data_IF_010720875255
#
_entry.id   IF_010720875255
#
_cell.length_a   1.000
_cell.length_b   1.000
_cell.length_c   1.000
_cell.angle_alpha   90.00
_cell.angle_beta   90.00
_cell.angle_gamma   90.00
#
_symmetry.space_group_name_H-M   'P 1'
#
loop_
_entity.id
_entity.type
_entity.pdbx_description
1 polymer ?
#
# COMPACT_ATOMS: atom_id res chain seq x y z
N UNK A 1 20.16 5.18 -7.12
CA UNK A 1 20.42 6.04 -8.22
C UNK A 1 19.66 6.60 -8.97
N UNK A 2 18.79 5.91 -10.18
CA UNK A 2 17.65 6.39 -10.81
C UNK A 2 16.78 7.47 -10.42
N UNK A 3 16.34 7.30 -8.84
CA UNK A 3 15.29 8.22 -8.46
C UNK A 3 15.63 9.37 -7.96
N UNK A 4 17.31 9.81 -8.01
CA UNK A 4 17.89 11.33 -7.63
C UNK A 4 18.09 12.09 -8.79
N UNK A 5 18.26 11.33 -9.97
CA UNK A 5 18.53 11.84 -11.40
C UNK A 5 17.38 12.42 -12.44
N UNK A 6 16.20 11.29 -11.81
CA UNK A 6 15.13 11.94 -12.62
C UNK A 6 14.35 12.96 -12.07
N UNK A 7 14.71 14.43 -11.93
CA UNK A 7 14.15 15.31 -11.97
C UNK A 7 12.39 15.34 -11.96
N UNK A 8 12.00 14.18 -12.11
CA UNK A 8 10.78 14.03 -11.91
C UNK A 8 9.84 13.87 -10.66
N UNK A 9 9.69 15.90 -9.71
CA UNK A 9 8.99 15.48 -8.75
C UNK A 9 7.91 15.15 -9.33
N UNK A 10 7.27 13.43 -9.32
CA UNK A 10 6.35 12.71 -9.23
C UNK A 10 5.39 13.30 -8.18
N UNK A 11 4.59 14.13 -8.36
CA UNK A 11 3.89 14.78 -6.73
C UNK A 11 3.71 14.12 -5.97
N UNK A 12 4.08 14.00 -5.08
CA UNK A 12 3.38 13.20 -3.57
C UNK A 12 2.42 13.13 -3.62
N UNK A 13 1.42 13.72 -3.95
CA UNK A 13 -0.37 13.72 -3.62
C UNK A 13 -0.65 12.17 -4.67
N UNK A 14 -0.03 12.56 -5.93
CA UNK A 14 0.17 11.54 -6.67
C UNK A 14 0.36 10.85 -6.47
N UNK A 15 1.17 10.16 -6.26
CA UNK A 15 1.93 9.04 -5.35
C UNK A 15 0.83 8.31 -4.22
N UNK A 16 0.27 9.27 -3.41
CA UNK A 16 -0.35 9.25 -2.34
C UNK A 16 -1.78 8.33 -2.68
N UNK A 17 -2.22 9.63 -3.85
CA UNK A 17 -3.12 9.09 -4.16
C UNK A 17 -3.59 7.38 -5.25
N UNK A 18 -2.26 6.79 -6.05
CA UNK A 18 -2.10 5.68 -6.13
C UNK A 18 -1.83 4.41 -5.26
N UNK A 19 -1.21 4.50 -4.25
CA UNK A 19 -1.32 4.27 -2.65
C UNK A 19 -2.97 4.17 -2.41
N UNK A 20 -3.80 5.10 -2.07
CA UNK A 20 -4.71 5.03 -1.86
C UNK A 20 -5.86 4.20 -2.35
N UNK A 21 -5.76 4.64 -4.15
CA UNK A 21 -5.99 3.40 -5.06
C UNK A 21 -5.67 2.05 -4.99
N UNK A 22 -4.84 1.79 -4.70
CA UNK A 22 -4.50 -0.08 -4.18
C UNK A 22 -5.14 -0.42 -2.86
N UNK A 23 -5.87 0.37 -2.36
CA UNK A 23 -6.71 -0.50 -1.16
C UNK A 23 -7.90 -0.27 -1.95
N UNK A 24 -7.88 0.34 -2.34
CA UNK A 24 -9.84 0.03 -3.08
C UNK A 24 -9.46 -1.12 -4.00
N UNK A 25 -8.28 -1.27 -4.93
CA UNK A 25 -7.97 -2.43 -5.58
C UNK A 25 -8.37 -3.56 -4.61
N UNK A 26 -6.85 -3.60 -4.37
CA UNK A 26 -7.28 -4.94 -3.22
C UNK A 26 -8.77 -5.08 -1.99
N UNK A 27 -8.92 -4.45 -1.94
CA UNK A 27 -10.45 -4.62 -1.25
C UNK A 27 -11.77 -5.22 -2.43
N UNK A 28 -11.83 -4.55 -3.45
CA UNK A 28 -12.41 -4.98 -4.20
C UNK A 28 -11.91 -6.28 -5.10
N UNK A 29 -10.51 -7.01 -4.92
CA UNK A 29 -10.10 -8.38 -5.00
C UNK A 29 -10.56 -9.27 -4.10
N UNK A 30 -10.59 -8.83 -2.71
CA UNK A 30 -10.74 -9.55 -1.55
C UNK A 30 -11.95 -9.95 -1.84
N UNK A 31 -13.25 -9.34 -1.88
CA UNK A 31 -14.61 -9.04 -2.34
C UNK A 31 -14.91 -10.40 -3.41
N UNK A 32 -13.59 -10.96 -4.10
CA UNK A 32 -14.33 -11.44 -5.37
C UNK A 32 -14.67 -9.97 -6.49
N UNK A 33 -14.31 -9.16 -6.28
CA UNK A 33 -15.23 -8.24 -7.57
C UNK A 33 -15.18 -8.03 -8.67
N UNK A 34 -13.71 -8.30 -9.37
CA UNK A 34 -13.55 -8.67 -10.35
C UNK A 34 -13.68 -9.81 -10.82
N UNK A 35 -13.90 -11.06 -10.32
CA UNK A 35 -14.78 -12.46 -10.96
C UNK A 35 -16.15 -12.04 -11.23
N UNK A 36 -16.83 -11.17 -10.09
CA UNK A 36 -18.15 -11.37 -10.71
C UNK A 36 -18.66 -10.59 -11.73
N UNK A 37 -17.50 -9.34 -11.52
CA UNK A 37 -18.23 -8.22 -13.03
C UNK A 37 -17.33 -8.20 -13.94
N UNK A 38 -16.21 -8.37 -14.07
CA UNK A 38 -15.34 -9.07 -15.17
C UNK A 38 -15.31 -10.32 -15.71
N UNK A 39 -15.66 -11.26 -14.98
CA UNK A 39 -15.82 -12.21 -15.52
C UNK A 39 -14.07 -13.41 -15.37
N UNK A 40 -13.25 -12.46 -15.15
CA UNK A 40 -11.72 -12.87 -14.84
C UNK A 40 -11.10 -12.31 -14.20
N UNK A 41 -10.01 -12.73 -13.70
CA UNK A 41 -8.94 -12.50 -11.99
C UNK A 41 -7.71 -11.54 -12.73
N UNK A 42 -7.60 -10.44 -12.72
CA UNK A 42 -6.55 -9.25 -13.08
C UNK A 42 -5.35 -10.18 -12.71
N UNK A 43 -4.30 -10.12 -13.06
CA UNK A 43 -2.46 -10.78 -12.64
C UNK A 43 -2.46 -10.37 -11.37
N UNK A 44 -2.46 -11.11 -9.98
CA UNK A 44 -2.38 -10.48 -8.95
C UNK A 44 -0.72 -9.74 -8.61
N UNK A 45 0.43 -10.49 -9.09
CA UNK A 45 1.83 -10.77 -9.03
C UNK A 45 1.99 -9.08 -9.91
N UNK A 46 1.62 -8.73 -11.24
CA UNK A 46 1.88 -7.21 -11.65
C UNK A 46 1.21 -6.08 -10.66
N UNK A 47 -0.09 -6.41 -10.38
CA UNK A 47 -0.67 -5.86 -9.52
C UNK A 47 0.27 -5.29 -8.36
N UNK A 48 0.51 -6.62 -7.70
CA UNK A 48 1.82 -6.70 -6.46
C UNK A 48 3.50 -5.53 -6.95
N UNK A 49 3.81 -6.11 -8.11
CA UNK A 49 4.82 -5.32 -8.31
C UNK A 49 4.59 -3.86 -8.70
N UNK A 50 3.35 -3.71 -9.36
CA UNK A 50 3.05 -2.45 -9.51
C UNK A 50 2.56 -1.38 -8.14
N UNK A 51 1.80 -1.82 -7.75
CA UNK A 51 1.55 -0.79 -6.25
C UNK A 51 3.14 -1.37 -5.03
N UNK A 52 3.75 -2.29 -4.80
CA UNK A 52 4.79 -2.02 -4.58
C UNK A 52 6.08 -1.19 -4.73
N UNK A 53 6.03 -0.66 -5.95
CA UNK A 53 6.46 0.34 -6.58
C UNK A 53 6.62 1.62 -5.72
N UNK A 54 4.70 1.89 -6.41
CA UNK A 54 4.74 3.06 -5.62
C UNK A 54 4.71 3.51 -4.17
N UNK A 55 4.48 2.49 -3.14
CA UNK A 55 4.56 2.30 -1.89
C UNK A 55 5.80 2.35 -1.59
N UNK A 56 6.79 1.57 -2.37
CA UNK A 56 8.22 2.50 -2.45
C UNK A 56 9.00 3.73 -2.20
N UNK A 57 8.30 4.36 -3.33
CA UNK A 57 7.93 5.61 -3.79
C UNK A 57 7.52 6.38 -2.95
N UNK A 58 6.29 6.27 -2.46
CA UNK A 58 6.00 6.96 -0.89
C UNK A 58 7.17 7.05 0.27
N UNK A 59 7.53 5.99 0.00
CA UNK A 59 8.35 5.76 1.43
C UNK A 59 9.62 6.69 1.83
N UNK A 60 10.02 6.63 0.11
CA UNK A 60 11.67 6.87 -0.32
C UNK A 60 11.30 8.76 -0.12
N UNK A 61 10.25 9.13 -0.66
CA UNK A 61 10.23 10.70 -0.52
C UNK A 61 10.10 11.34 0.86
N UNK A 62 9.54 10.65 1.77
CA UNK A 62 9.13 10.84 3.25
C UNK A 62 10.64 10.30 3.96
N UNK A 63 11.33 9.11 3.77
CA UNK A 63 12.43 9.84 3.99
C UNK A 63 13.56 10.76 3.68
N UNK A 64 13.55 11.21 2.44
CA UNK A 64 14.53 12.47 1.99
C UNK A 64 13.29 13.49 2.84
N UNK A 65 12.49 13.94 3.27
CA UNK A 65 12.15 15.10 4.13
C UNK A 65 12.63 14.73 5.27
N UNK A 66 12.96 13.90 6.13
CA UNK A 66 13.49 13.21 7.48
C UNK A 66 15.30 13.63 6.84
N UNK A 67 15.55 15.14 7.28
CA UNK A 67 17.20 15.35 7.01
C UNK A 67 18.00 14.38 7.85
N UNK A 68 18.52 13.28 7.31
CA UNK A 68 19.47 12.68 7.53
C UNK A 68 20.98 13.17 7.37
N UNK A 69 21.88 13.34 8.37
CA UNK A 69 22.89 13.56 8.48
C UNK A 69 23.55 12.53 7.14
N UNK A 70 24.14 13.22 6.80
CA UNK A 70 25.17 12.73 5.08
C UNK A 70 25.88 11.68 5.98
N UNK A 71 26.71 11.86 6.77
CA UNK A 71 27.81 10.89 7.62
C UNK A 71 27.75 9.91 8.28
N UNK A 72 26.10 9.88 8.03
CA UNK A 72 25.47 7.65 8.33
C UNK A 72 24.38 6.99 7.34
N UNK A 73 24.09 8.01 6.21
CA UNK A 73 23.24 7.24 5.46
C UNK A 73 22.71 6.04 5.11
N UNK A 74 24.21 5.64 4.61
CA UNK A 74 24.43 4.18 4.18
C UNK A 74 23.32 3.22 5.56
N UNK A 75 24.21 3.56 6.77
CA UNK A 75 23.82 2.65 7.88
C UNK A 75 22.33 2.46 8.26
N UNK A 76 22.25 4.11 8.29
CA UNK A 76 20.28 4.22 8.38
C UNK A 76 19.59 3.57 7.50
N UNK A 77 20.08 3.61 6.59
CA UNK A 77 19.34 2.86 5.03
C UNK A 77 19.53 1.36 5.31
N UNK A 78 20.35 0.77 5.50
CA UNK A 78 20.21 -0.55 5.82
C UNK A 78 19.36 -1.07 7.16
N UNK A 79 19.59 -0.42 7.86
CA UNK A 79 18.80 -0.56 9.36
C UNK A 79 17.61 -0.21 9.18
N UNK A 80 17.16 0.97 8.29
CA UNK A 80 15.72 1.28 7.90
C UNK A 80 14.84 -0.04 7.08
N UNK A 81 15.60 -0.58 6.03
CA UNK A 81 15.04 -1.30 5.08
C UNK A 81 14.77 -3.00 5.79
N UNK A 82 16.09 -3.17 6.96
CA UNK A 82 15.98 -4.50 7.77
C UNK A 82 14.92 -4.20 8.62
N UNK A 83 14.83 -3.05 9.59
CA UNK A 83 13.54 -3.12 10.40
C UNK A 83 11.77 -3.10 9.83
N UNK A 84 11.64 -2.62 8.07
CA UNK A 84 11.38 -2.79 7.43
C UNK A 84 10.78 -4.34 7.19
N UNK A 85 11.30 -4.74 6.70
CA UNK A 85 11.40 -6.58 5.88
C UNK A 85 11.06 -7.53 7.77
N UNK A 86 11.63 -6.74 8.97
CA UNK A 86 11.68 -7.64 9.77
C UNK A 86 9.88 -7.57 10.29
N UNK A 87 9.61 -6.40 10.35
CA UNK A 87 8.14 -5.90 10.56
C UNK A 87 7.12 -6.07 9.53
N UNK A 88 7.54 -6.62 8.42
CA UNK A 88 6.36 -7.24 7.64
C UNK A 88 6.48 -8.23 7.85
N UNK A 89 7.26 -9.10 7.97
CA UNK A 89 7.55 -10.66 7.94
C UNK A 89 6.56 -11.10 9.42
N UNK A 90 6.77 -10.28 10.48
CA UNK A 90 6.55 -9.95 11.98
C UNK A 90 4.78 -10.23 11.80
N UNK A 91 4.38 -8.87 10.96
CA UNK A 91 3.00 -8.83 11.14
C UNK A 91 2.31 -9.39 10.12
N UNK A 92 2.83 -10.23 8.94
CA UNK A 92 1.76 -10.98 8.02
C UNK A 92 1.80 -12.26 8.56
N UNK A 93 2.60 -12.90 9.54
CA UNK A 93 2.88 -13.89 10.37
C UNK A 93 1.78 -13.88 11.05
N UNK A 94 1.40 -12.47 12.38
CA UNK A 94 0.77 -13.03 13.02
C UNK A 94 -0.84 -12.61 12.14
N UNK A 95 -1.25 -11.79 11.10
CA UNK A 95 -2.31 -11.97 10.80
C UNK A 95 -2.42 -13.13 10.20
N UNK A 96 -2.03 -13.92 9.05
CA UNK A 96 -2.09 -15.04 8.89
C UNK A 96 -2.21 -16.33 10.05
N UNK A 97 -1.90 -16.23 11.05
CA UNK A 97 -2.02 -17.14 11.94
C UNK A 97 -3.84 -16.23 12.76
N UNK A 98 -3.61 -15.28 13.06
CA UNK A 98 -5.37 -14.78 13.40
C UNK A 98 -6.30 -15.60 12.38
N UNK A 99 -5.95 -15.31 11.32
CA UNK A 99 -6.59 -15.34 10.15
C UNK A 99 -6.97 -16.78 9.27
N UNK A 100 -6.32 -17.49 9.64
CA UNK A 100 -6.50 -18.94 9.25
C UNK A 100 -6.91 -19.60 10.66
N UNK A 101 -7.09 -19.11 11.64
CA UNK A 101 -7.86 -19.84 12.61
C UNK A 101 -9.16 -19.57 12.64
N UNK A 102 -8.62 -18.13 12.33
CA UNK A 102 -10.71 -17.37 12.23
C UNK A 102 -11.57 -17.80 11.29
N UNK A 103 -11.22 -17.92 10.24
CA UNK A 103 -11.50 -18.50 8.84
C UNK A 103 -12.76 -20.09 8.52
N UNK A 104 -12.28 -20.29 10.32
CA UNK A 104 -13.24 -21.71 10.39
C UNK A 104 -15.02 -21.44 10.69
N UNK A 105 -14.97 -19.80 11.40
CA UNK A 105 -15.96 -19.64 12.11
C UNK A 105 -17.12 -18.47 10.82
N UNK A 106 -18.25 -19.31 10.79
CA UNK A 106 -19.29 -18.05 10.03
C UNK A 106 -19.44 -16.92 10.37
N UNK A 107 -18.78 -16.23 11.64
CA UNK A 107 -18.78 -14.54 11.77
C UNK A 107 -17.43 -14.17 10.53
N UNK A 108 -16.53 -14.77 10.39
CA UNK A 108 -15.36 -14.07 9.13
C UNK A 108 -15.58 -14.01 7.83
N UNK A 109 -16.79 -14.08 7.29
CA UNK A 109 -17.65 -13.89 5.86
C UNK A 109 -18.21 -12.19 6.04
N UNK A 110 -18.77 -12.24 7.12
CA UNK A 110 -19.47 -10.82 7.65
C UNK A 110 -18.68 -10.21 8.18
N UNK A 111 -17.61 -10.27 8.19
CA UNK A 111 -16.45 -9.59 9.20
C UNK A 111 -15.34 -8.85 7.81
N UNK A 112 -14.98 -9.89 7.00
CA UNK A 112 -14.33 -9.90 5.94
C UNK A 112 -15.29 -8.75 4.83
N UNK A 113 -16.62 -8.97 4.86
CA UNK A 113 -17.37 -8.35 3.69
C UNK A 113 -17.40 -6.59 4.46
N UNK A 114 -17.67 -6.62 5.50
CA UNK A 114 -17.51 -5.35 6.08
C UNK A 114 -16.26 -4.34 6.22
N UNK A 115 -15.14 -5.04 6.51
CA UNK A 115 -13.73 -5.18 6.74
C UNK A 115 -12.80 -4.36 5.30
N UNK A 116 -13.35 -5.00 4.15
CA UNK A 116 -13.14 -4.74 2.81
C UNK A 116 -13.97 -3.46 2.35
N UNK A 117 -14.72 -3.84 2.75
CA UNK A 117 -15.98 -2.40 2.09
C UNK A 117 -15.33 -1.09 2.75
N UNK A 118 -15.37 -0.83 3.95
CA UNK A 118 -14.94 0.07 5.22
C UNK A 118 -13.45 0.17 4.32
N UNK A 119 -12.45 -0.24 3.99
CA UNK A 119 -11.30 0.18 3.87
C UNK A 119 -11.79 0.35 1.73
N UNK A 120 -12.48 0.01 1.24
CA UNK A 120 -12.19 0.17 0.05
C UNK A 120 -13.12 1.67 0.14
N UNK A 121 -13.95 2.36 1.63
CA UNK A 121 -14.60 3.46 1.45
C UNK A 121 -13.61 4.58 1.63
N UNK A 122 -12.42 3.93 2.79
CA UNK A 122 -11.59 4.97 3.12
C UNK A 122 -10.68 5.10 2.03
N UNK A 123 -9.94 3.86 1.06
CA UNK A 123 -9.08 4.50 0.18
C UNK A 123 -9.39 5.51 -0.48
N UNK A 124 -10.99 5.04 -1.36
CA UNK A 124 -11.90 6.32 -2.00
C UNK A 124 -11.66 8.01 -1.27
N UNK A 125 -12.07 7.77 -0.29
CA UNK A 125 -11.41 9.04 0.73
C UNK A 125 -10.59 9.82 0.82
N UNK A 126 -9.47 8.68 1.29
CA UNK A 126 -7.67 9.13 0.94
C UNK A 126 -7.79 9.74 -0.81
N UNK A 127 -7.90 9.02 -1.39
CA UNK A 127 -8.02 9.17 -2.87
C UNK A 127 -8.26 10.49 -2.96
N UNK A 128 -9.87 10.85 -2.82
CA UNK A 128 -10.38 12.38 -3.20
C UNK A 128 -9.10 13.08 -2.78
N UNK A 129 -8.69 13.20 -0.93
CA UNK A 129 -8.32 14.05 -0.38
C UNK A 129 -6.76 13.95 -1.32
N UNK A 130 -6.15 13.76 -1.58
CA UNK A 130 -5.12 13.86 -2.11
C UNK A 130 -5.31 14.40 -3.38
N UNK A 131 -5.85 13.49 -4.33
CA UNK A 131 -6.51 14.76 -5.65
C UNK A 131 -6.88 16.17 -5.30
N UNK A 132 -7.70 16.25 -4.35
CA UNK A 132 -8.07 17.90 -3.64
C UNK A 132 -6.96 18.36 -3.50
N UNK A 133 -5.66 18.06 -2.85
CA UNK A 133 -4.42 18.40 -2.30
C UNK A 133 -3.53 18.74 -3.28
N UNK A 134 -3.52 18.03 -4.71
CA UNK A 134 -3.22 17.97 -5.87
C UNK A 134 -3.55 19.22 -6.64
N UNK A 135 -4.43 19.35 -6.79
CA UNK A 135 -5.69 20.47 -7.63
C UNK A 135 -5.35 22.30 -6.90
N UNK A 136 -4.77 22.25 -5.27
CA UNK A 136 -4.70 23.26 -4.99
C UNK A 136 -3.61 23.42 -4.36
N UNK A 137 -2.16 22.84 -4.51
CA UNK A 137 -1.14 23.12 -4.30
C UNK A 137 -0.28 23.70 -5.86
#
# INVERSE_FOLDING_TARGET
MLGVLADMAINAYLIDAIIALSIVYKGFDNLGGFQRFLGYQPNTKAAVLIFGLFHGFGLASKLQELSFDRTGLLTNLIGFNIGVEVGQFIALALVLFIITNWRRSPSFMKFSTLTNTLLMAAGFLLFGYQLVGYFNS
#
